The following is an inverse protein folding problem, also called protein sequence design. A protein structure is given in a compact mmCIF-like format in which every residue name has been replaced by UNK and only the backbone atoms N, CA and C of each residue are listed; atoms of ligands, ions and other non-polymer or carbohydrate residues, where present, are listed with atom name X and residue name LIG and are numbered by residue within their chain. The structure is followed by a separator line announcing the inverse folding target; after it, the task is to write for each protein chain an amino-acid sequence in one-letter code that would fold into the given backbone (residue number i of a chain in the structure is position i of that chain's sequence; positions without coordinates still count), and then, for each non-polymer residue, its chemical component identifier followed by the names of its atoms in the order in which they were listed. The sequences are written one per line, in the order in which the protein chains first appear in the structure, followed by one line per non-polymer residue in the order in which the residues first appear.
data_IF_983404249382
#
_entry.id   IF_983404249382
#
_cell.length_a   1.000
_cell.length_b   1.000
_cell.length_c   1.000
_cell.angle_alpha   90.00
_cell.angle_beta   90.00
_cell.angle_gamma   90.00
#
_symmetry.space_group_name_H-M   'P 1'
#
loop_
_entity.id
_entity.type
_entity.pdbx_description
1 polymer ?
#
# COMPACT_ATOMS: atom_id res chain seq x y z
N UNK A 1 -41.39 -9.97 -20.37
CA UNK A 1 -40.96 -8.96 -20.89
C UNK A 1 -39.61 -9.00 -19.59
N UNK A 2 -38.28 -8.87 -20.22
CA UNK A 2 -37.38 -9.11 -19.60
C UNK A 2 -36.97 -7.67 -17.98
N UNK A 3 -36.53 -7.65 -16.74
CA UNK A 3 -35.60 -8.87 -16.71
C UNK A 3 -34.33 -7.52 -16.43
N UNK A 4 -33.79 -6.83 -15.65
CA UNK A 4 -32.36 -6.91 -15.43
C UNK A 4 -32.35 -6.46 -13.98
N UNK A 5 -31.86 -7.78 -13.15
CA UNK A 5 -31.15 -7.98 -12.11
C UNK A 5 -29.80 -7.20 -12.36
N UNK A 6 -29.55 -6.51 -11.38
CA UNK A 6 -28.49 -5.99 -10.87
C UNK A 6 -27.65 -6.04 -9.64
N UNK A 7 -26.81 -7.31 -9.47
CA UNK A 7 -26.14 -8.29 -8.81
C UNK A 7 -24.84 -7.09 -8.13
N UNK A 8 -24.75 -7.13 -6.55
CA UNK A 8 -23.59 -7.07 -5.91
C UNK A 8 -22.68 -6.15 -6.20
N UNK A 9 -22.76 -5.39 -5.53
CA UNK A 9 -21.69 -4.59 -5.04
C UNK A 9 -21.00 -5.35 -3.44
N UNK A 10 -19.97 -5.78 -4.03
CA UNK A 10 -19.12 -6.75 -3.13
C UNK A 10 -19.08 -5.93 -1.39
N UNK A 11 -19.90 -6.24 -0.39
CA UNK A 11 -20.21 -5.95 0.92
C UNK A 11 -18.80 -5.99 1.52
N UNK A 12 -18.06 -4.93 1.44
CA UNK A 12 -17.25 -4.85 2.74
C UNK A 12 -18.40 -5.01 4.02
N UNK A 13 -18.59 -5.73 5.21
CA UNK A 13 -19.03 -5.97 5.43
C UNK A 13 -18.47 -4.62 7.02
N UNK A 14 -19.12 -3.42 7.05
CA UNK A 14 -19.03 -2.37 7.60
C UNK A 14 -19.77 -2.96 8.88
N UNK A 15 -18.39 -2.83 9.91
CA UNK A 15 -18.73 -3.04 11.23
C UNK A 15 -19.41 -1.62 11.71
N UNK A 16 -20.77 -2.06 11.80
CA UNK A 16 -21.65 -0.48 12.24
C UNK A 16 -21.25 -0.66 14.11
N UNK A 17 -21.35 -1.58 14.68
CA UNK A 17 -21.05 -1.89 16.41
C UNK A 17 -22.64 -2.10 16.88
N UNK A 18 -23.11 -1.55 17.39
CA UNK A 18 -24.28 -1.20 18.77
C UNK A 18 -25.03 0.19 18.76
N UNK A 19 -25.95 -0.08 19.67
CA UNK A 19 -26.81 1.23 20.26
C UNK A 19 -26.63 1.76 21.31
N UNK A 20 -25.40 1.79 21.57
CA UNK A 20 -24.79 1.55 23.04
C UNK A 20 -24.56 3.28 23.86
N UNK A 21 -24.27 4.36 22.74
CA UNK A 21 -24.64 5.39 22.97
C UNK A 21 -25.88 6.32 23.70
N UNK A 22 -25.71 6.99 24.11
CA UNK A 22 -26.81 8.58 24.58
C UNK A 22 -27.75 8.47 23.42
N UNK A 23 -26.83 9.07 22.13
CA UNK A 23 -27.81 9.74 20.89
C UNK A 23 -28.42 8.52 19.91
N UNK A 24 -27.98 7.03 20.08
CA UNK A 24 -28.36 5.93 19.35
C UNK A 24 -29.67 5.55 19.09
N UNK A 25 -30.29 5.95 17.60
CA UNK A 25 -31.67 6.06 17.49
C UNK A 25 -32.18 7.04 17.26
N UNK A 26 -31.59 8.35 17.56
CA UNK A 26 -32.41 9.49 17.48
C UNK A 26 -32.31 9.94 15.76
N UNK A 27 -32.20 9.09 14.74
CA UNK A 27 -32.45 9.43 13.32
C UNK A 27 -30.95 10.15 12.71
N UNK A 28 -30.14 10.29 13.19
CA UNK A 28 -28.94 10.88 12.42
C UNK A 28 -27.66 10.05 13.27
N UNK A 29 -26.62 9.42 12.32
CA UNK A 29 -25.29 9.11 12.36
C UNK A 29 -24.51 9.80 13.53
N UNK A 30 -24.10 9.29 14.67
CA UNK A 30 -23.31 10.28 15.39
C UNK A 30 -22.08 9.70 15.43
N UNK A 31 -21.77 8.20 14.52
CA UNK A 31 -20.15 7.36 14.61
C UNK A 31 -19.49 8.79 13.45
N UNK A 32 -18.05 8.56 14.08
CA UNK A 32 -17.33 9.76 13.38
C UNK A 32 -16.59 9.26 12.25
N UNK A 33 -16.95 7.75 11.95
CA UNK A 33 -16.37 6.99 11.02
C UNK A 33 -16.98 7.60 9.86
N UNK A 34 -18.02 8.22 10.12
CA UNK A 34 -18.90 8.50 8.81
C UNK A 34 -19.20 9.77 8.63
N UNK A 35 -19.29 10.34 7.44
CA UNK A 35 -19.69 11.53 6.93
C UNK A 35 -20.75 11.32 5.56
N UNK A 36 -21.39 12.29 5.80
CA UNK A 36 -22.54 13.10 4.33
C UNK A 36 -23.90 13.23 5.02
N UNK A 37 -25.29 14.03 4.15
CA UNK A 37 -26.36 14.44 4.92
C UNK A 37 -26.82 13.29 5.53
N UNK A 38 -26.51 12.13 6.23
CA UNK A 38 -27.18 11.15 7.28
C UNK A 38 -26.43 11.42 8.77
N UNK A 39 -25.24 12.06 8.94
CA UNK A 39 -25.24 12.64 10.40
C UNK A 39 -25.66 13.79 11.36
N UNK A 40 -25.06 13.44 12.26
CA UNK A 40 -25.79 14.48 13.46
C UNK A 40 -25.07 16.04 13.40
N UNK A 41 -25.51 16.78 13.37
CA UNK A 41 -25.25 17.86 13.48
C UNK A 41 -24.42 18.50 14.33
N UNK A 42 -24.49 17.82 15.32
CA UNK A 42 -23.85 18.12 17.21
C UNK A 42 -22.14 17.46 16.78
N UNK A 43 -20.98 17.89 18.04
CA UNK A 43 -19.76 17.44 17.95
C UNK A 43 -19.99 15.99 17.77
N UNK A 44 -19.54 16.03 17.22
CA UNK A 44 -19.02 14.29 17.10
C UNK A 44 -18.13 13.82 18.01
N UNK A 45 -17.98 12.39 19.05
CA UNK A 45 -17.64 12.26 19.96
C UNK A 45 -17.06 11.09 19.68
N UNK A 46 -15.67 10.49 19.78
CA UNK A 46 -15.10 9.01 19.81
C UNK A 46 -15.47 8.34 20.50
N UNK A 47 -16.12 8.56 21.63
CA UNK A 47 -16.77 7.55 22.04
C UNK A 47 -18.94 7.08 21.41
N UNK A 48 -18.76 8.13 20.21
CA UNK A 48 -20.34 7.15 19.56
C UNK A 48 -19.20 6.34 18.38
N UNK A 49 -18.08 6.16 18.04
CA UNK A 49 -17.65 5.04 17.50
C UNK A 49 -18.32 3.84 17.82
N UNK A 50 -18.90 3.18 16.62
CA UNK A 50 -19.63 1.76 16.55
C UNK A 50 -20.41 2.09 17.51
N UNK A 51 -21.50 2.75 18.01
CA UNK A 51 -22.08 2.78 19.12
C UNK A 51 -23.57 3.36 19.20
N UNK A 52 -23.74 3.22 17.51
CA UNK A 52 -24.75 3.96 16.85
C UNK A 52 -25.03 3.60 15.47
N UNK A 53 -25.59 1.89 15.92
CA UNK A 53 -25.19 0.97 14.64
C UNK A 53 -26.53 1.37 13.43
N UNK A 54 -27.56 1.50 14.61
CA UNK A 54 -29.12 1.51 13.54
C UNK A 54 -28.96 2.28 12.58
N UNK A 55 -28.68 3.84 13.21
CA UNK A 55 -28.67 5.09 12.19
C UNK A 55 -27.81 5.38 11.13
N UNK A 56 -26.57 4.68 11.64
CA UNK A 56 -25.26 4.97 10.44
C UNK A 56 -25.23 4.11 9.77
N UNK A 57 -26.39 2.90 9.87
CA UNK A 57 -25.97 1.57 8.64
C UNK A 57 -27.44 2.37 8.31
N UNK A 58 -28.58 2.44 8.31
CA UNK A 58 -30.19 2.81 7.87
C UNK A 58 -29.27 4.29 6.43
N UNK A 59 -28.92 5.15 7.09
CA UNK A 59 -28.27 6.49 6.45
C UNK A 59 -27.21 5.75 5.02
N UNK A 60 -26.37 5.07 5.69
CA UNK A 60 -25.24 4.59 4.80
C UNK A 60 -26.08 3.45 3.55
N UNK A 61 -26.91 2.44 3.97
CA UNK A 61 -27.65 2.02 2.97
C UNK A 61 -28.34 2.84 2.16
N UNK A 62 -29.33 4.18 3.04
CA UNK A 62 -30.03 4.54 1.82
C UNK A 62 -28.76 5.88 0.63
N UNK A 63 -27.56 5.23 0.96
CA UNK A 63 -26.87 6.37 0.19
C UNK A 63 -26.42 7.84 0.33
N UNK A 64 -27.05 8.25 1.87
CA UNK A 64 -26.71 9.28 2.77
C UNK A 64 -25.36 9.48 3.54
N UNK A 65 -24.66 8.26 3.98
CA UNK A 65 -23.28 8.32 4.40
C UNK A 65 -22.25 7.62 3.88
N UNK A 66 -20.72 8.31 3.78
CA UNK A 66 -19.98 7.30 3.02
C UNK A 66 -18.94 7.47 4.32
N UNK A 67 -17.97 6.59 4.55
CA UNK A 67 -17.19 6.59 5.36
C UNK A 67 -15.69 7.17 5.14
N UNK A 68 -15.47 8.25 6.06
CA UNK A 68 -13.89 8.75 6.31
C UNK A 68 -13.33 7.98 5.81
N UNK A 69 -12.02 8.46 4.69
CA UNK A 69 -11.23 7.39 4.91
C UNK A 69 -11.43 6.22 3.32
N UNK A 70 -12.93 6.08 2.49
CA UNK A 70 -13.15 5.81 1.37
C UNK A 70 -13.11 6.37 0.65
N UNK A 71 -11.94 6.87 -0.54
CA UNK A 71 -10.23 6.21 -0.60
C UNK A 71 -9.73 7.84 -0.12
N UNK A 72 -8.61 7.89 1.07
CA UNK A 72 -7.11 8.47 0.55
C UNK A 72 -6.50 8.52 2.18
N UNK A 73 -5.52 9.49 1.90
CA UNK A 73 -4.04 8.56 2.88
C UNK A 73 -4.21 8.00 4.30
N UNK A 74 -3.67 7.36 4.49
CA UNK A 74 -3.24 7.13 6.13
C UNK A 74 -2.22 8.11 6.65
N UNK A 75 -2.70 8.79 7.52
CA UNK A 75 -1.03 9.91 8.49
C UNK A 75 -1.22 8.75 9.64
N UNK A 76 -0.22 8.05 9.48
CA UNK A 76 0.64 7.43 10.56
C UNK A 76 -0.27 7.25 11.91
N UNK A 77 -0.24 5.63 11.95
CA UNK A 77 -1.09 5.20 13.23
C UNK A 77 -0.95 4.05 13.89
N UNK A 78 0.27 3.98 14.35
CA UNK A 78 1.13 2.71 15.23
C UNK A 78 0.50 1.31 15.42
N UNK A 79 -0.28 0.33 15.73
CA UNK A 79 0.50 -0.63 16.39
C UNK A 79 -1.30 -1.41 16.48
N UNK A 80 -1.78 -1.49 14.89
CA UNK A 80 -2.82 -3.03 15.12
C UNK A 80 -2.03 -4.46 15.41
N UNK A 81 -2.48 -5.25 16.14
CA UNK A 81 -1.75 -6.73 15.89
C UNK A 81 -2.37 -7.00 14.56
N UNK A 82 -1.34 -7.69 13.76
CA UNK A 82 -0.77 -8.02 12.86
C UNK A 82 -2.06 -9.11 12.46
N UNK A 83 -3.14 -9.10 11.57
CA UNK A 83 -3.45 -9.83 11.28
C UNK A 83 -2.62 -11.42 10.70
N UNK A 84 -3.65 -11.99 10.54
CA UNK A 84 -2.74 -13.71 9.86
C UNK A 84 -2.23 -13.17 8.62
N UNK A 85 -0.98 -13.92 7.81
CA UNK A 85 -0.35 -13.60 7.20
C UNK A 85 -0.82 -13.78 6.11
N UNK A 86 -1.13 -12.59 4.79
CA UNK A 86 -1.87 -12.71 3.78
C UNK A 86 -1.07 -13.34 2.58
N UNK A 87 -1.97 -14.25 1.72
CA UNK A 87 -1.57 -15.43 1.16
C UNK A 87 -2.78 -15.11 -0.19
N UNK A 88 -2.35 -14.59 -1.22
CA UNK A 88 -2.79 -14.51 -2.26
C UNK A 88 -1.92 -14.84 -3.74
N UNK A 89 -2.35 -15.47 -4.60
CA UNK A 89 -1.70 -16.35 -5.80
C UNK A 89 -0.59 -17.19 -5.17
N UNK A 90 -0.55 -17.57 -4.31
CA UNK A 90 0.89 -18.74 -3.84
C UNK A 90 1.97 -17.56 -2.81
N UNK A 91 1.93 -15.89 -3.21
CA UNK A 91 2.86 -15.24 -2.76
C UNK A 91 2.36 -15.08 -0.95
N UNK A 92 3.24 -15.22 -0.19
CA UNK A 92 3.36 -14.37 1.08
C UNK A 92 3.03 -12.92 1.32
N UNK A 93 2.31 -12.50 2.08
CA UNK A 93 2.74 -10.80 1.83
C UNK A 93 2.82 -10.13 3.09
N UNK A 94 2.82 -10.87 4.37
CA UNK A 94 2.86 -11.21 5.14
C UNK A 94 2.28 -10.23 6.24
N UNK A 95 2.19 -9.16 7.02
CA UNK A 95 1.27 -8.57 7.79
C UNK A 95 1.10 -7.08 7.74
N UNK A 96 0.60 -6.20 8.70
CA UNK A 96 0.59 -4.69 8.43
C UNK A 96 1.41 -4.37 9.53
N UNK A 97 2.33 -4.91 9.47
CA UNK A 97 3.33 -4.23 10.65
C UNK A 97 4.33 -3.30 10.52
N UNK A 98 4.28 -2.52 11.36
CA UNK A 98 5.50 -1.36 10.95
C UNK A 98 4.66 0.11 10.83
N UNK A 99 5.91 1.15 10.60
CA UNK A 99 5.14 2.35 10.59
C UNK A 99 4.59 3.08 8.95
N UNK A 100 5.48 2.08 8.34
CA UNK A 100 4.87 2.47 6.87
C UNK A 100 3.51 1.67 6.21
N UNK A 101 3.46 0.02 7.09
CA UNK A 101 1.89 -0.24 6.68
C UNK A 101 0.87 0.57 6.82
N UNK A 102 0.14 0.44 5.31
CA UNK A 102 -1.80 1.10 5.17
C UNK A 102 -1.06 2.43 4.85
N UNK A 103 -0.54 2.91 4.41
CA UNK A 103 -0.02 4.14 3.89
C UNK A 103 -0.35 4.55 2.22
N UNK A 104 -0.90 3.58 1.55
CA UNK A 104 -1.60 3.73 0.40
C UNK A 104 -0.42 3.38 -0.97
N UNK A 105 0.54 3.01 -0.56
CA UNK A 105 2.47 1.98 -1.70
C UNK A 105 2.42 1.19 -0.53
N UNK A 106 3.40 0.14 -1.82
CA UNK A 106 3.47 -1.60 -1.07
C UNK A 106 5.05 -0.76 -0.65
N UNK A 107 5.66 -1.11 0.42
CA UNK A 107 6.76 -0.45 1.19
C UNK A 107 7.43 -1.92 0.93
N UNK A 108 6.97 -3.46 0.35
CA UNK A 108 7.44 -4.87 0.18
C UNK A 108 8.64 -4.40 -1.03
N UNK A 109 9.87 -4.09 -0.55
CA UNK A 109 10.70 -4.19 -1.21
C UNK A 109 11.29 -5.60 -2.51
N UNK A 110 10.07 -6.40 -2.37
CA UNK A 110 10.09 -7.61 -3.48
C UNK A 110 9.33 -7.25 -4.54
N UNK A 111 8.16 -6.21 -4.13
CA UNK A 111 7.46 -5.87 -5.53
C UNK A 111 8.50 -5.24 -6.23
N UNK A 112 7.71 -4.39 -7.28
CA UNK A 112 7.54 -3.18 -8.11
C UNK A 112 7.06 -2.80 -9.11
N UNK A 113 6.97 -1.34 -9.77
CA UNK A 113 6.27 -1.34 -10.81
C UNK A 113 5.38 0.41 -9.94
N UNK A 114 4.41 0.92 -10.65
CA UNK A 114 3.86 2.08 -9.89
C UNK A 114 3.15 2.40 -8.70
N UNK A 115 2.75 1.35 -8.23
CA UNK A 115 1.91 1.09 -7.08
C UNK A 115 3.09 0.70 -5.55
N UNK A 116 4.67 0.78 -6.05
CA UNK A 116 5.54 0.71 -5.19
C UNK A 116 5.70 1.58 -4.55
N UNK A 117 6.23 1.69 -3.06
CA UNK A 117 6.74 2.64 -2.13
C UNK A 117 7.92 3.13 -3.02
N UNK A 118 7.89 4.86 -2.97
CA UNK A 118 9.07 5.99 -3.30
C UNK A 118 10.50 5.74 -2.12
N UNK A 119 10.21 4.94 -1.63
CA UNK A 119 11.60 4.32 -0.82
C UNK A 119 11.03 3.30 0.36
N UNK A 120 12.13 2.51 0.00
CA UNK A 120 12.05 0.73 0.43
C UNK A 120 12.96 0.40 0.98
N UNK A 121 12.87 -0.95 2.06
CA UNK A 121 13.86 -1.37 2.41
C UNK A 121 14.03 -3.01 2.41
N UNK A 122 14.74 -3.92 2.79
CA UNK A 122 14.67 -5.22 3.30
C UNK A 122 13.55 -4.95 4.73
N UNK A 123 14.12 -4.38 5.70
CA UNK A 123 13.08 -4.32 7.00
C UNK A 123 11.98 -4.02 6.76
N UNK A 124 11.01 -3.90 5.22
CA UNK A 124 10.05 -3.34 5.09
C UNK A 124 9.30 -5.17 4.55
N UNK A 125 9.94 -5.64 4.34
CA UNK A 125 9.04 -7.07 3.79
C UNK A 125 8.27 -7.93 4.22
N UNK A 126 7.09 -7.79 3.54
CA UNK A 126 6.09 -8.37 4.63
C UNK A 126 5.11 -7.73 5.31
N UNK A 127 5.69 -6.43 5.13
CA UNK A 127 5.30 -5.47 6.91
C UNK A 127 4.06 -4.86 5.77
N UNK A 128 3.47 -4.78 5.06
CA UNK A 128 2.56 -3.73 4.47
C UNK A 128 1.62 -4.82 3.80
N UNK A 129 1.13 -5.59 3.81
CA UNK A 129 0.45 -6.82 3.15
C UNK A 129 -1.09 -6.18 2.40
N UNK A 130 -1.45 -5.47 3.43
CA UNK A 130 -2.62 -5.13 2.32
C UNK A 130 -2.62 -3.85 1.46
N UNK A 131 -2.02 -2.87 1.10
CA UNK A 131 -1.72 -2.16 0.13
C UNK A 131 -1.16 -2.94 -0.93
N UNK A 132 0.26 -3.63 -0.22
CA UNK A 132 1.16 -4.73 -1.33
C UNK A 132 -0.09 -5.68 -2.15
N UNK A 133 -1.02 -6.13 -1.16
CA UNK A 133 -2.20 -7.10 -2.33
C UNK A 133 -2.96 -6.35 -2.65
N UNK A 134 -2.88 -4.99 -2.46
CA UNK A 134 -4.45 -4.29 -3.34
C UNK A 134 -3.33 -3.55 -4.88
N UNK A 135 -1.95 -3.47 -4.62
CA UNK A 135 -1.48 -3.46 -5.49
C UNK A 135 -1.51 -3.99 -6.57
N UNK A 136 -0.74 -5.67 -6.10
CA UNK A 136 -0.64 -7.07 -6.95
C UNK A 136 -1.94 -6.82 -7.83
N UNK A 137 -3.45 -6.88 -6.83
CA UNK A 137 -4.49 -7.16 -7.75
C UNK A 137 -4.69 -6.45 -8.61
N UNK A 138 -4.14 -5.23 -8.40
CA UNK A 138 -4.81 -3.92 -9.19
C UNK A 138 -3.60 -3.93 -10.58
N UNK A 139 -2.48 -5.10 -10.46
CA UNK A 139 -1.76 -5.27 -11.27
C UNK A 139 -1.00 -3.88 -11.31
N UNK A 140 -1.08 -2.89 -10.09
CA UNK A 140 0.20 -1.79 -10.08
C UNK A 140 1.57 -2.29 -9.70
N UNK A 141 1.94 -2.97 -8.91
CA UNK A 141 3.02 -4.01 -8.85
C UNK A 141 3.23 -5.21 -9.27
N UNK A 142 4.04 -6.00 -9.74
CA UNK A 142 4.59 -6.85 -9.82
C UNK A 142 5.73 -8.11 -8.96
N UNK A 143 5.61 -8.45 -8.82
CA UNK A 143 7.02 -9.45 -8.05
C UNK A 143 8.17 -9.26 -8.64
N UNK A 144 9.01 -9.54 -8.34
CA UNK A 144 10.72 -9.07 -9.24
C UNK A 144 11.13 -10.49 -8.95
N UNK A 145 11.72 -11.09 -10.77
CA UNK A 145 12.06 -12.31 -10.57
C UNK A 145 13.98 -12.26 -11.09
N UNK A 146 14.32 -12.85 -10.19
CA UNK A 146 15.83 -12.61 -10.22
C UNK A 146 16.22 -13.07 -11.20
N UNK A 147 15.89 -14.39 -12.29
CA UNK A 147 16.30 -15.12 -12.94
C UNK A 147 15.38 -14.51 -14.53
N UNK A 148 14.30 -14.01 -14.75
CA UNK A 148 13.90 -12.93 -15.54
C UNK A 148 14.65 -11.65 -15.55
N UNK A 149 14.57 -10.91 -14.68
CA UNK A 149 15.29 -9.84 -14.97
C UNK A 149 16.89 -9.70 -15.34
N UNK A 150 18.04 -10.87 -14.75
CA UNK A 150 18.80 -11.34 -15.55
C UNK A 150 18.63 -11.54 -16.73
N UNK A 151 17.88 -11.97 -17.24
CA UNK A 151 17.99 -12.48 -18.57
C UNK A 151 17.51 -11.15 -18.96
N UNK A 152 17.32 -10.10 -19.03
CA UNK A 152 16.16 -9.02 -20.15
C UNK A 152 17.33 -8.32 -19.57
N UNK A 153 17.93 -7.95 -18.70
CA UNK A 153 18.34 -6.46 -18.29
C UNK A 153 19.67 -6.89 -19.27
N UNK A 154 19.80 -5.47 -20.66
CA UNK A 154 20.87 -5.38 -20.89
C UNK A 154 21.90 -3.99 -20.64
N UNK A 155 22.87 -4.53 -20.14
CA UNK A 155 23.45 -3.28 -18.78
C UNK A 155 24.30 -2.32 -19.84
N UNK A 156 24.79 -2.89 -21.48
CA UNK A 156 25.30 -1.75 -21.78
C UNK A 156 24.22 -0.91 -22.91
N UNK A 157 22.98 -0.71 -22.80
CA UNK A 157 22.09 -0.27 -23.36
C UNK A 157 21.30 1.13 -21.95
N UNK A 158 21.94 0.81 -20.84
CA UNK A 158 21.19 1.47 -19.62
C UNK A 158 21.63 2.50 -19.57
N UNK A 159 20.84 3.59 -19.08
CA UNK A 159 22.16 5.28 -19.02
C UNK A 159 21.61 5.34 -17.39
N UNK A 160 22.59 4.61 -16.90
CA UNK A 160 22.80 4.75 -15.06
C UNK A 160 23.32 6.34 -14.77
N UNK A 161 23.31 7.23 -15.40
CA UNK A 161 23.24 8.41 -14.44
C UNK A 161 24.75 9.06 -14.43
N UNK A 162 25.00 9.62 -13.39
CA UNK A 162 26.18 10.23 -12.85
C UNK A 162 26.80 9.82 -11.55
N UNK A 163 27.43 10.16 -10.76
CA UNK A 163 27.80 9.66 -9.32
C UNK A 163 27.52 10.95 -8.60
N UNK A 164 26.76 11.69 -8.76
CA UNK A 164 26.44 13.18 -7.91
C UNK A 164 25.19 12.50 -7.15
N UNK A 165 24.61 11.20 -6.16
CA UNK A 165 24.38 11.12 -5.66
C UNK A 165 24.55 11.30 -3.97
N UNK A 166 23.46 10.76 -2.98
CA UNK A 166 24.16 10.54 -1.74
C UNK A 166 24.79 9.31 -1.06
N UNK A 167 25.00 8.39 -2.05
CA UNK A 167 25.86 7.62 -1.53
C UNK A 167 26.80 6.72 -3.01
N UNK A 168 27.94 7.76 -3.73
CA UNK A 168 28.28 7.65 -4.78
C UNK A 168 29.54 6.72 -4.58
N UNK A 169 30.03 5.48 -5.22
CA UNK A 169 31.19 4.57 -5.06
C UNK A 169 31.56 4.33 -3.86
N UNK A 170 30.02 3.49 -2.98
CA UNK A 170 30.27 2.89 -1.89
C UNK A 170 30.51 1.74 -2.25
N UNK A 171 30.00 1.01 -3.35
CA UNK A 171 30.14 -0.62 -3.77
C UNK A 171 28.95 -1.22 -3.82
N UNK A 172 27.88 -0.68 -3.01
CA UNK A 172 26.53 -1.04 -3.37
C UNK A 172 25.70 -0.09 -4.96
N UNK A 173 24.69 -0.44 -5.11
CA UNK A 173 24.07 0.03 -6.18
C UNK A 173 23.01 1.07 -5.42
N UNK A 174 22.67 2.26 -5.30
CA UNK A 174 21.86 2.81 -4.97
C UNK A 174 20.73 3.05 -5.43
N UNK A 175 20.96 2.91 -6.84
CA UNK A 175 19.61 3.44 -7.58
C UNK A 175 18.53 2.58 -7.43
N UNK A 176 17.37 2.83 -7.24
CA UNK A 176 15.98 2.24 -6.93
C UNK A 176 15.91 1.94 -8.13
N UNK A 177 15.86 1.92 -9.38
CA UNK A 177 16.06 1.16 -10.38
C UNK A 177 16.23 -0.43 -10.70
N UNK A 178 16.93 -1.05 -9.83
CA UNK A 178 17.72 -1.90 -9.92
C UNK A 178 17.71 -2.73 -8.68
N UNK A 179 17.15 -4.62 -8.43
CA UNK A 179 17.31 -5.10 -7.64
C UNK A 179 18.52 -5.87 -7.53
N UNK A 180 19.26 -6.89 -6.88
CA UNK A 180 20.02 -7.88 -6.40
C UNK A 180 21.31 -8.08 -5.90
N UNK A 181 21.79 -8.90 -5.08
CA UNK A 181 22.74 -9.02 -4.21
C UNK A 181 23.69 -7.60 -4.36
N UNK A 182 23.87 -7.15 -5.23
CA UNK A 182 24.55 -5.65 -5.23
C UNK A 182 23.61 -4.31 -4.67
N UNK A 183 22.57 -4.58 -4.37
CA UNK A 183 22.02 -3.35 -4.57
C UNK A 183 21.88 -2.77 -3.04
N UNK A 184 21.85 -1.77 -2.95
CA UNK A 184 21.87 -1.10 -1.38
C UNK A 184 20.66 -1.92 -0.87
N UNK A 185 21.17 -1.65 0.69
CA UNK A 185 19.85 -2.48 1.86
C UNK A 185 18.63 -1.27 1.66
N UNK A 186 18.81 0.08 1.22
CA UNK A 186 17.41 0.70 1.69
C UNK A 186 17.60 1.52 0.33
N UNK A 187 16.41 1.40 -0.35
CA UNK A 187 16.81 2.12 -1.80
C UNK A 187 15.62 3.34 -1.46
N UNK A 188 16.20 4.81 -2.33
CA UNK A 188 15.32 5.52 -2.48
C UNK A 188 14.66 6.25 -3.64
N UNK A 189 13.68 7.13 -4.05
CA UNK A 189 13.78 7.36 -5.65
C UNK A 189 14.73 9.19 -5.88
N UNK A 190 15.15 9.17 -4.19
CA UNK A 190 16.14 10.26 -4.41
C UNK A 190 17.66 9.96 -5.05
N UNK A 191 18.10 8.54 -4.63
CA UNK A 191 19.21 8.08 -5.61
C UNK A 191 19.02 7.40 -6.53
N UNK A 192 18.24 7.80 -7.29
CA UNK A 192 17.93 7.73 -8.95
C UNK A 192 19.09 7.68 -9.93
N UNK A 193 19.73 7.11 -10.50
CA UNK A 193 20.64 7.81 -11.66
C UNK A 193 21.98 8.65 -10.72
N UNK A 194 22.44 8.34 -9.12
CA UNK A 194 23.36 9.36 -8.41
C UNK A 194 23.98 8.26 -8.09
N UNK A 195 24.33 6.87 -8.25
CA UNK A 195 25.56 6.01 -8.60
C UNK A 195 25.68 5.24 -9.47
N UNK A 196 25.90 5.71 -10.61
CA UNK A 196 26.45 4.78 -11.61
C UNK A 196 27.36 4.26 -12.10
N UNK A 197 28.36 4.82 -11.35
CA UNK A 197 29.77 3.88 -11.44
C UNK A 197 29.75 1.96 -10.91
N UNK A 198 29.26 2.63 -9.65
CA UNK A 198 28.92 1.43 -9.43
C UNK A 198 27.69 0.21 -9.43
N UNK A 199 26.57 0.99 -9.90
CA UNK A 199 25.78 0.43 -10.29
C UNK A 199 25.93 -0.12 -11.72
N UNK A 200 26.13 0.45 -13.03
CA UNK A 200 27.36 0.31 -13.83
C UNK A 200 27.95 -1.42 -13.92
N UNK A 201 29.17 -1.44 -13.04
CA UNK A 201 30.04 -2.36 -12.64
C UNK A 201 29.42 -3.56 -12.18
N UNK A 202 28.18 -3.47 -11.21
CA UNK A 202 27.68 -4.54 -10.60
C UNK A 202 26.82 -5.09 -11.17
N UNK A 203 25.90 -4.09 -12.97
CA UNK A 203 25.00 -4.76 -13.79
C UNK A 203 26.07 -5.62 -14.82
N UNK A 204 27.24 -5.09 -15.43
CA UNK A 204 27.89 -5.85 -15.87
C UNK A 204 29.14 -7.02 -15.19
N UNK A 205 28.94 -7.33 -14.05
CA UNK A 205 29.33 -8.32 -13.39
C UNK A 205 27.91 -9.48 -12.90
N UNK A 206 27.17 -9.13 -13.36
CA UNK A 206 25.71 -10.01 -13.41
C UNK A 206 25.19 -10.14 -11.67
N UNK A 207 25.00 -8.44 -10.96
CA UNK A 207 24.86 -9.17 -9.47
C UNK A 207 23.67 -7.80 -9.36
N UNK A 208 23.29 -6.91 -10.27
CA UNK A 208 22.61 -6.19 -10.14
C UNK A 208 21.49 -6.03 -11.47
N UNK A 209 20.41 -6.04 -11.51
CA UNK A 209 19.33 -5.86 -12.55
C UNK A 209 17.93 -4.66 -12.42
N UNK A 210 17.87 -4.83 -13.75
CA UNK A 210 17.00 -3.71 -13.76
C UNK A 210 15.04 -3.95 -12.82
N UNK A 211 14.69 -3.46 -12.14
CA UNK A 211 13.23 -3.79 -11.91
C UNK A 211 12.41 -4.10 -13.04
N UNK A 212 12.47 -3.45 -13.19
CA UNK A 212 11.52 -2.87 -15.10
C UNK A 212 12.36 -3.50 -15.61
N UNK A 213 11.47 -4.65 -16.61
CA UNK A 213 12.55 -5.32 -17.51
C UNK A 213 10.88 -6.14 -17.80
#
# INVERSE_FOLDING_TARGET
MAGFAATGAQAQSIDFGDDASRWSNDGECDDPRFEGPGMTNTPLLDADIGHDATDCRAAFEAGRLSLRGGQAPSTGGKGQPAPAAQIVGGINFGDDSGEWSRDGECDDRRFFGSGMASGFSWDHVGRDASDCVAAFQSGTVRMWDYTEARAATQCSAIQFGDDSGSYPNDYECDDIRFEGPGAAMGMSIENMGGDASDCSRLCDYGVVFLRDY
#
